data_IF_495594804403
#
_entry.id   IF_495594804403
#
_cell.length_a   1.000
_cell.length_b   1.000
_cell.length_c   1.000
_cell.angle_alpha   90.00
_cell.angle_beta   90.00
_cell.angle_gamma   90.00
#
_symmetry.space_group_name_H-M   'P 1'
#
loop_
_entity.id
_entity.type
_entity.pdbx_description
1 polymer ?
#
# COMPACT_ATOMS: atom_id res chain seq x y z
N UNK A 1 -12.93 -7.64 55.15
CA UNK A 1 -11.83 -8.68 55.39
C UNK A 1 -10.16 -7.06 55.58
N UNK A 2 -9.52 -7.54 57.01
CA UNK A 2 -8.84 -6.47 57.56
C UNK A 2 -7.57 -6.20 57.04
N UNK A 3 -7.53 -5.18 56.17
CA UNK A 3 -6.08 -4.88 55.46
C UNK A 3 -4.97 -4.98 56.38
N UNK A 4 -4.82 -5.26 57.76
CA UNK A 4 -3.54 -4.73 58.47
C UNK A 4 -2.84 -5.42 58.32
N UNK A 5 -2.98 -7.26 58.36
CA UNK A 5 -2.79 -8.02 58.25
C UNK A 5 -1.74 -8.43 57.10
N UNK A 6 -2.19 -7.49 56.01
CA UNK A 6 -1.88 -7.66 54.66
C UNK A 6 -0.64 -6.95 54.61
N UNK A 7 -0.54 -5.25 55.18
CA UNK A 7 0.66 -4.56 55.14
C UNK A 7 1.47 -4.38 56.43
N UNK A 8 0.83 -5.61 57.30
CA UNK A 8 2.01 -5.89 58.35
C UNK A 8 2.95 -7.05 57.78
N UNK A 9 2.69 -7.70 57.24
CA UNK A 9 3.51 -9.25 55.89
C UNK A 9 4.41 -8.05 55.19
N UNK A 10 4.07 -7.11 54.60
CA UNK A 10 4.86 -6.29 53.95
C UNK A 10 5.36 -5.32 54.18
N UNK A 11 5.41 -4.59 55.44
CA UNK A 11 6.49 -4.33 56.51
C UNK A 11 7.30 -5.12 56.84
N UNK A 12 6.87 -6.67 57.38
CA UNK A 12 8.11 -7.76 57.94
C UNK A 12 8.89 -7.76 56.65
N UNK A 13 8.54 -7.76 55.36
CA UNK A 13 9.39 -8.56 54.50
C UNK A 13 10.20 -7.32 53.92
N UNK A 14 9.88 -6.17 54.10
CA UNK A 14 10.62 -4.90 54.10
C UNK A 14 11.76 -4.79 55.16
N UNK A 15 11.77 -5.16 56.30
CA UNK A 15 12.38 -5.27 57.52
C UNK A 15 13.23 -6.23 57.40
N UNK A 16 13.21 -7.24 56.90
CA UNK A 16 14.26 -8.24 56.64
C UNK A 16 14.96 -7.86 55.91
N UNK A 17 14.94 -7.48 54.76
CA UNK A 17 15.80 -6.56 53.71
C UNK A 17 16.91 -5.34 54.57
N UNK A 18 16.09 -4.81 55.40
CA UNK A 18 17.31 -3.69 56.13
C UNK A 18 18.04 -4.70 57.21
N UNK A 19 17.49 -5.55 57.90
CA UNK A 19 18.32 -6.51 58.33
C UNK A 19 19.37 -6.87 58.03
N UNK A 20 19.19 -7.73 56.56
CA UNK A 20 20.15 -8.03 55.82
C UNK A 20 21.33 -7.20 54.83
N UNK A 21 20.72 -5.77 55.47
CA UNK A 21 21.55 -4.71 54.43
C UNK A 21 21.39 -4.47 53.53
N UNK A 22 20.17 -4.62 52.37
CA UNK A 22 19.82 -4.69 51.30
C UNK A 22 18.98 -3.48 51.06
N UNK A 23 19.33 -2.29 51.20
CA UNK A 23 18.67 -0.99 51.45
C UNK A 23 17.82 -0.75 49.92
N UNK A 24 18.93 -1.24 49.01
CA UNK A 24 18.36 -0.74 47.70
C UNK A 24 17.07 -1.49 47.32
N UNK A 25 17.11 -2.68 47.46
CA UNK A 25 15.85 -3.96 47.27
C UNK A 25 15.00 -3.90 48.07
N UNK A 26 15.12 -2.91 49.67
CA UNK A 26 14.13 -2.53 50.66
C UNK A 26 13.44 -0.83 49.90
N UNK A 27 14.44 0.43 49.20
CA UNK A 27 13.78 0.96 48.66
C UNK A 27 12.89 0.63 47.67
N UNK A 28 13.09 0.14 46.82
CA UNK A 28 12.26 -0.23 45.14
C UNK A 28 11.39 -1.30 45.81
N UNK A 29 11.13 -2.38 46.82
CA UNK A 29 9.74 -2.50 47.42
C UNK A 29 8.76 -1.78 48.15
N UNK A 30 9.14 -0.68 48.99
CA UNK A 30 8.89 0.41 48.95
C UNK A 30 7.80 1.14 48.16
N UNK A 31 8.71 0.94 46.73
CA UNK A 31 8.27 2.00 45.61
C UNK A 31 7.15 0.58 45.06
N UNK A 32 7.24 0.24 44.55
CA UNK A 32 6.27 -1.38 44.02
C UNK A 32 5.17 -0.87 45.27
N UNK A 33 5.01 -0.90 46.39
CA UNK A 33 3.85 -1.24 47.05
C UNK A 33 3.46 0.52 47.08
N UNK A 34 3.92 1.71 46.95
CA UNK A 34 3.65 2.71 46.84
C UNK A 34 2.83 2.71 45.53
N UNK A 35 3.06 2.22 44.09
CA UNK A 35 2.63 2.36 43.27
C UNK A 35 1.47 1.83 43.22
N UNK A 36 0.86 0.76 43.99
CA UNK A 36 -0.32 0.32 44.13
C UNK A 36 -1.21 0.64 45.26
N UNK A 37 -0.72 1.45 46.42
CA UNK A 37 -0.84 1.97 47.37
C UNK A 37 -0.43 3.21 47.37
N UNK A 38 -0.62 4.42 46.83
CA UNK A 38 -0.08 5.71 46.63
C UNK A 38 -0.18 6.97 47.99
N UNK A 39 -1.46 6.09 48.54
CA UNK A 39 -1.86 7.21 50.15
C UNK A 39 -1.39 6.32 51.14
N UNK A 40 -0.93 5.42 51.18
CA UNK A 40 -0.47 4.87 52.42
C UNK A 40 1.07 5.64 53.11
N UNK A 41 0.86 6.13 54.32
CA UNK A 41 1.48 6.94 54.84
C UNK A 41 2.90 6.65 55.60
N UNK A 42 2.54 4.99 56.46
CA UNK A 42 3.59 4.20 56.95
C UNK A 42 5.09 3.62 55.89
N UNK A 43 4.43 3.42 54.41
CA UNK A 43 5.35 3.19 52.99
C UNK A 43 5.98 4.29 53.18
N UNK A 44 5.48 5.25 53.02
CA UNK A 44 6.22 6.56 52.60
C UNK A 44 7.37 6.75 53.47
N UNK A 45 6.60 7.08 54.99
CA UNK A 45 7.54 7.34 55.98
C UNK A 45 8.78 6.53 55.83
N UNK A 46 8.85 4.76 55.41
CA UNK A 46 9.82 4.06 55.45
C UNK A 46 10.27 4.24 54.44
N UNK A 47 10.08 4.67 53.34
CA UNK A 47 10.64 4.64 52.13
C UNK A 47 11.85 6.11 52.32
N UNK A 48 11.45 7.08 53.00
CA UNK A 48 12.13 7.90 52.92
C UNK A 48 12.91 7.68 54.42
N UNK A 49 12.87 7.13 55.30
CA UNK A 49 14.07 6.43 56.03
C UNK A 49 15.01 5.35 55.50
N UNK A 50 14.67 4.83 54.81
CA UNK A 50 15.84 3.93 53.97
C UNK A 50 16.74 4.82 52.77
N UNK A 51 16.07 5.73 51.87
CA UNK A 51 16.74 6.85 50.98
C UNK A 51 17.58 7.50 52.20
N UNK A 52 17.29 8.01 53.54
CA UNK A 52 18.25 8.74 54.11
C UNK A 52 19.23 8.16 54.40
N UNK A 53 19.33 6.90 54.56
CA UNK A 53 20.22 5.62 55.36
C UNK A 53 21.18 5.58 54.04
N UNK A 54 20.62 5.39 52.86
CA UNK A 54 21.12 5.11 51.54
C UNK A 54 22.14 6.11 51.39
N UNK A 55 21.61 6.97 51.40
CA UNK A 55 22.53 8.38 51.31
C UNK A 55 23.61 8.98 51.98
N UNK A 56 22.96 8.39 53.48
CA UNK A 56 24.05 8.59 54.32
C UNK A 56 25.61 7.24 54.06
N UNK A 57 25.19 6.58 53.71
CA UNK A 57 26.25 5.24 53.55
C UNK A 57 27.39 5.93 52.33
N UNK A 58 26.51 6.35 51.21
CA UNK A 58 27.07 7.03 49.67
C UNK A 58 27.58 8.24 49.61
N UNK A 59 27.00 9.37 50.83
CA UNK A 59 27.47 10.60 50.88
C UNK A 59 28.71 11.30 50.43
N UNK A 60 29.97 10.60 50.28
CA UNK A 60 31.44 11.06 50.09
C UNK A 60 31.29 10.62 48.28
N UNK A 61 30.38 9.37 48.12
CA UNK A 61 30.31 9.24 46.84
C UNK A 61 29.72 9.47 45.66
N UNK A 62 28.74 10.35 46.24
CA UNK A 62 27.50 10.97 45.53
C UNK A 62 28.20 12.62 45.47
N UNK A 63 28.95 12.97 46.54
CA UNK A 63 29.63 14.49 46.27
C UNK A 63 30.66 14.19 45.47
N UNK A 64 31.60 13.26 45.25
CA UNK A 64 32.93 12.84 43.67
C UNK A 64 32.05 12.58 42.79
N UNK A 65 30.76 12.19 42.62
CA UNK A 65 30.11 11.67 41.64
C UNK A 65 29.75 13.11 41.27
N UNK A 66 29.12 14.17 41.46
CA UNK A 66 28.55 15.38 41.33
C UNK A 66 29.48 16.04 40.84
N UNK A 67 30.85 16.06 41.22
CA UNK A 67 32.09 16.68 40.68
C UNK A 67 32.51 16.10 39.04
N UNK A 68 31.93 14.61 39.02
CA UNK A 68 32.32 14.29 37.74
C UNK A 68 31.27 14.43 36.96
N UNK A 69 29.84 14.47 36.99
CA UNK A 69 28.66 14.68 36.25
C UNK A 69 29.09 16.36 35.86
N UNK A 70 29.64 16.83 36.33
CA UNK A 70 29.37 18.56 36.42
C UNK A 70 30.51 18.65 34.83
N UNK A 71 32.27 17.48 34.89
CA UNK A 71 32.72 17.60 34.49
C UNK A 71 32.54 17.18 32.82
N UNK A 72 31.60 16.24 33.16
CA UNK A 72 31.01 15.23 31.87
C UNK A 72 30.12 16.67 30.75
N UNK A 73 29.18 17.14 31.40
CA UNK A 73 28.44 17.98 31.10
C UNK A 73 29.30 18.94 30.40
N UNK A 74 30.28 19.69 31.13
CA UNK A 74 31.43 20.81 30.61
C UNK A 74 31.80 19.93 28.96
N UNK A 75 32.67 18.75 29.12
CA UNK A 75 33.07 18.35 28.22
C UNK A 75 32.41 17.80 26.83
N UNK A 76 30.80 18.22 27.19
CA UNK A 76 29.50 17.99 26.00
C UNK A 76 29.48 16.20 26.42
N UNK A 77 29.74 15.60 27.32
CA UNK A 77 30.16 13.88 27.16
C UNK A 77 28.49 13.64 27.86
N UNK A 78 27.08 14.37 27.46
CA UNK A 78 25.77 14.43 27.76
C UNK A 78 25.26 12.83 28.45
N UNK A 79 25.92 11.99 27.20
CA UNK A 79 25.32 10.42 27.50
C UNK A 79 26.15 9.81 28.52
N UNK A 80 27.35 9.82 28.87
CA UNK A 80 28.18 9.13 29.83
C UNK A 80 28.02 10.38 31.10
N UNK A 81 27.28 11.35 31.21
CA UNK A 81 26.68 12.27 32.42
C UNK A 81 25.80 11.57 32.87
N UNK A 82 24.35 11.35 31.90
CA UNK A 82 23.18 10.73 32.25
C UNK A 82 23.68 9.32 32.39
N UNK A 83 24.76 8.56 32.36
CA UNK A 83 24.39 7.13 32.95
C UNK A 83 24.82 7.59 34.36
N UNK A 84 25.90 8.10 34.46
CA UNK A 84 26.59 8.35 36.09
C UNK A 84 25.33 9.18 37.19
N UNK A 85 24.90 9.71 36.20
CA UNK A 85 24.04 10.26 37.22
C UNK A 85 22.78 9.35 37.62
N UNK A 86 22.56 8.27 36.61
CA UNK A 86 21.41 7.00 36.81
C UNK A 86 22.10 6.00 38.03
N UNK A 87 23.39 6.21 37.80
CA UNK A 87 24.04 5.46 39.19
C UNK A 87 23.91 6.28 40.67
N UNK A 88 23.76 7.62 40.40
CA UNK A 88 24.23 8.23 41.69
C UNK A 88 22.76 8.74 41.97
N UNK A 89 22.09 8.10 41.39
CA UNK A 89 20.06 7.97 41.62
C UNK A 89 19.90 6.96 42.47
N UNK A 90 20.65 5.96 42.19
CA UNK A 90 20.25 4.57 43.33
C UNK A 90 20.89 4.37 44.40
N UNK A 91 22.06 5.56 44.26
CA UNK A 91 22.56 5.70 45.68
C UNK A 91 22.14 6.80 46.62
N UNK A 92 21.57 7.84 45.93
CA UNK A 92 20.86 8.89 46.44
C UNK A 92 19.49 9.04 46.00
N UNK A 93 18.08 8.34 45.96
CA UNK A 93 17.12 8.26 45.32
C UNK A 93 15.84 9.77 45.31
N UNK A 94 16.09 9.91 46.59
CA UNK A 94 15.54 11.54 47.09
C UNK A 94 16.52 12.18 46.61
N UNK A 95 17.45 12.18 45.95
CA UNK A 95 18.21 14.02 45.91
C UNK A 95 17.47 14.52 45.02
N UNK A 96 16.85 15.45 45.54
CA UNK A 96 15.72 16.57 44.46
C UNK A 96 17.02 17.32 43.34
N UNK A 97 17.91 17.71 43.86
CA UNK A 97 19.22 17.92 42.85
C UNK A 97 19.89 17.68 41.57
N UNK A 98 19.37 16.28 42.33
CA UNK A 98 20.09 15.50 41.29
C UNK A 98 19.19 14.82 40.45
N UNK A 99 17.61 15.03 40.69
CA UNK A 99 16.90 14.75 39.88
C UNK A 99 16.70 15.27 38.96
N UNK A 100 16.74 16.53 39.34
CA UNK A 100 16.54 17.80 38.45
C UNK A 100 16.89 17.89 37.15
N UNK A 101 18.79 18.25 37.45
CA UNK A 101 19.75 17.94 37.00
C UNK A 101 19.62 16.91 35.78
N UNK A 102 19.54 15.59 36.34
CA UNK A 102 18.94 14.52 35.64
C UNK A 102 18.06 14.84 34.42
N UNK A 103 16.88 15.24 34.69
CA UNK A 103 15.59 15.53 33.81
C UNK A 103 16.25 16.76 32.93
N UNK A 104 16.61 17.61 33.20
CA UNK A 104 17.15 18.66 32.85
C UNK A 104 18.10 18.20 31.43
N UNK A 105 19.00 17.52 31.82
CA UNK A 105 19.97 16.94 31.05
C UNK A 105 19.72 16.19 30.14
N UNK A 106 18.39 15.28 30.47
CA UNK A 106 17.90 14.33 29.24
C UNK A 106 17.05 14.83 28.35
N UNK A 107 16.57 15.89 28.99
CA UNK A 107 15.59 16.33 28.17
C UNK A 107 16.58 17.85 27.03
N UNK A 108 17.39 17.97 27.52
CA UNK A 108 18.52 18.76 26.34
C UNK A 108 19.25 17.72 25.18
N UNK A 109 19.67 16.69 26.19
CA UNK A 109 20.38 15.33 24.73
C UNK A 109 19.02 15.29 24.03
N UNK A 110 17.71 14.72 24.29
CA UNK A 110 17.04 14.91 23.56
C UNK A 110 16.55 15.92 22.58
N UNK A 111 16.34 17.00 22.74
CA UNK A 111 16.22 18.01 22.13
C UNK A 111 17.23 18.10 20.95
N UNK A 112 18.93 17.96 21.21
CA UNK A 112 19.65 17.83 20.25
C UNK A 112 19.87 16.66 19.71
N UNK A 113 19.46 15.64 20.15
CA UNK A 113 18.95 14.39 18.99
C UNK A 113 18.13 14.65 18.06
N UNK A 114 16.85 15.23 18.63
CA UNK A 114 15.48 15.21 17.59
C UNK A 114 16.27 16.40 16.67
N UNK A 115 16.85 17.13 17.17
CA UNK A 115 17.66 18.02 15.84
C UNK A 115 18.18 17.72 15.04
N UNK A 116 19.79 17.06 14.95
CA UNK A 116 20.11 16.45 14.70
C UNK A 116 19.61 15.60 13.47
N UNK A 117 18.59 14.63 14.19
CA UNK A 117 17.50 13.51 13.22
C UNK A 117 16.70 14.68 12.17
N UNK A 118 16.47 15.53 12.58
CA UNK A 118 15.35 16.71 11.66
C UNK A 118 16.59 17.41 10.92
N UNK A 119 17.64 17.53 10.93
CA UNK A 119 18.73 17.73 10.43
C UNK A 119 19.46 17.33 9.35
N UNK A 120 19.18 15.81 9.38
CA UNK A 120 19.78 15.20 8.86
C UNK A 120 18.72 14.50 7.88
N UNK A 121 17.42 14.12 8.01
CA UNK A 121 16.30 13.78 7.49
C UNK A 121 16.10 15.38 6.90
N UNK A 122 15.76 16.17 6.75
CA UNK A 122 15.94 17.09 5.92
C UNK A 122 17.17 17.65 4.89
N UNK A 123 18.39 17.20 5.29
CA UNK A 123 19.64 16.54 4.19
C UNK A 123 19.08 15.83 3.10
N UNK A 124 18.52 14.68 3.34
CA UNK A 124 18.66 12.99 3.02
C UNK A 124 17.53 13.66 1.72
N UNK A 125 16.43 14.52 2.39
CA UNK A 125 15.05 14.72 1.67
C UNK A 125 15.29 15.77 0.60
N UNK A 126 16.29 16.45 0.89
CA UNK A 126 16.88 17.37 -0.64
C UNK A 126 17.60 17.02 -1.28
N UNK A 127 18.54 15.64 -0.81
CA UNK A 127 19.31 15.17 -1.77
C UNK A 127 18.32 13.88 -3.04
N UNK A 128 17.60 13.57 -2.48
CA UNK A 128 16.50 12.75 -2.79
C UNK A 128 15.65 13.48 -3.70
N UNK A 129 14.96 14.79 -3.39
CA UNK A 129 14.04 15.60 -4.09
C UNK A 129 14.89 15.97 -5.11
N UNK A 130 16.44 16.36 -5.44
CA UNK A 130 16.73 15.92 -6.35
C UNK A 130 17.72 15.32 -7.36
N UNK A 131 17.77 14.09 -6.83
CA UNK A 131 17.72 13.10 -7.72
C UNK A 131 16.03 12.79 -8.23
N UNK A 132 14.98 12.90 -7.93
CA UNK A 132 13.55 13.19 -8.64
C UNK A 132 14.15 13.37 -9.53
N UNK A 133 14.47 15.20 -9.26
CA UNK A 133 13.87 15.58 -10.61
C UNK A 133 15.11 15.77 -11.72
N UNK A 134 16.65 15.15 -11.46
CA UNK A 134 17.80 15.87 -12.20
C UNK A 134 18.68 14.13 -12.48
N UNK A 135 18.08 13.11 -11.62
CA UNK A 135 19.14 11.93 -11.57
C UNK A 135 18.72 11.26 -11.95
N UNK A 136 19.08 10.37 -12.43
CA UNK A 136 18.74 8.97 -12.97
C UNK A 136 17.79 7.88 -11.78
N UNK A 137 17.25 6.78 -12.35
CA UNK A 137 16.48 6.06 -11.80
C UNK A 137 17.86 5.17 -10.74
N UNK A 138 18.30 4.67 -11.38
CA UNK A 138 19.57 3.53 -10.36
C UNK A 138 20.30 4.26 -9.62
N UNK A 139 20.39 5.71 -9.84
CA UNK A 139 21.21 6.80 -8.85
C UNK A 139 19.84 7.23 -7.75
N UNK A 140 18.77 7.36 -8.20
CA UNK A 140 17.56 7.69 -7.07
C UNK A 140 17.37 6.41 -5.86
N UNK A 141 17.22 4.81 -6.76
CA UNK A 141 17.25 3.96 -5.79
C UNK A 141 18.30 3.11 -5.63
N UNK A 142 19.65 3.59 -6.11
CA UNK A 142 21.05 3.46 -5.13
C UNK A 142 20.87 3.89 -3.54
N UNK A 143 20.26 5.20 -3.71
CA UNK A 143 20.55 6.13 -2.68
C UNK A 143 19.73 5.68 -1.71
N UNK A 144 18.71 5.47 -1.81
CA UNK A 144 17.22 5.06 -1.52
C UNK A 144 18.32 3.69 -0.17
N UNK A 145 18.71 3.00 -0.86
CA UNK A 145 19.13 1.17 -0.93
C UNK A 145 19.94 1.64 0.47
N UNK A 146 20.97 2.74 0.33
CA UNK A 146 22.08 3.32 1.07
C UNK A 146 21.13 3.58 2.59
N UNK A 147 20.39 4.43 2.25
CA UNK A 147 19.66 4.67 3.66
C UNK A 147 19.01 3.55 4.19
N UNK A 148 18.24 2.48 3.54
CA UNK A 148 17.53 1.54 4.43
C UNK A 148 18.56 0.91 4.30
N UNK A 149 19.70 0.55 4.31
CA UNK A 149 20.80 -0.63 4.56
C UNK A 149 20.92 0.07 6.15
N UNK A 150 21.68 1.38 6.10
CA UNK A 150 22.47 1.90 7.11
C UNK A 150 21.56 2.13 8.69
N UNK A 151 20.17 2.65 8.04
CA UNK A 151 19.28 3.14 8.90
C UNK A 151 17.93 2.68 9.02
N UNK A 152 17.14 1.18 8.53
CA UNK A 152 16.20 0.76 8.23
C UNK A 152 15.15 0.75 9.26
N UNK A 153 16.18 0.44 10.78
CA UNK A 153 15.68 0.08 11.60
C UNK A 153 14.46 1.77 11.81
N UNK A 154 15.52 2.70 11.59
CA UNK A 154 14.43 4.26 11.91
C UNK A 154 13.20 4.21 11.43
N UNK A 155 12.08 4.76 11.67
CA UNK A 155 10.70 4.66 11.12
C UNK A 155 10.63 6.15 10.16
N UNK A 156 11.06 7.13 10.40
CA UNK A 156 11.26 8.54 9.88
C UNK A 156 12.13 7.99 8.52
N UNK A 157 12.79 7.60 8.52
CA UNK A 157 14.20 7.02 7.39
C UNK A 157 13.15 6.01 6.41
N UNK A 158 12.25 5.22 6.98
CA UNK A 158 11.46 3.94 6.04
C UNK A 158 10.56 4.87 5.38
N UNK A 159 9.75 5.84 6.11
CA UNK A 159 8.41 6.76 6.05
C UNK A 159 9.07 7.38 4.96
N UNK A 160 10.27 8.01 4.50
CA UNK A 160 11.01 9.09 3.94
C UNK A 160 11.07 8.10 2.46
N UNK A 161 11.63 7.20 2.63
CA UNK A 161 12.00 6.33 1.41
C UNK A 161 10.97 5.60 0.73
N UNK A 162 9.86 5.37 1.46
CA UNK A 162 8.80 4.92 0.69
C UNK A 162 7.84 6.13 0.44
N UNK A 163 8.12 7.11 0.88
CA UNK A 163 7.79 8.71 0.17
C UNK A 163 8.70 8.69 -1.14
N UNK A 164 9.87 8.78 -1.04
CA UNK A 164 10.13 9.40 -2.07
C UNK A 164 10.13 8.44 -3.42
N UNK A 165 9.97 6.77 -3.18
CA UNK A 165 9.95 5.83 -4.50
C UNK A 165 8.17 6.36 -4.69
N UNK A 166 7.04 6.82 -3.92
CA UNK A 166 6.00 7.29 -4.29
C UNK A 166 6.04 8.66 -5.26
N UNK A 167 6.95 9.57 -4.90
CA UNK A 167 6.68 10.89 -5.70
C UNK A 167 7.45 10.24 -7.10
N UNK A 168 8.86 9.66 -6.78
CA UNK A 168 9.19 8.99 -8.32
C UNK A 168 8.37 8.88 -9.33
N UNK A 169 7.33 7.57 -8.72
CA UNK A 169 6.44 6.84 -9.53
C UNK A 169 5.27 7.82 -9.99
N UNK A 170 4.77 9.00 -8.95
CA UNK A 170 4.19 10.34 -9.84
C UNK A 170 4.56 11.19 -10.95
N UNK A 171 5.89 11.32 -10.31
CA UNK A 171 6.73 11.90 -11.85
C UNK A 171 6.66 11.33 -12.93
N UNK A 172 7.18 9.75 -12.97
CA UNK A 172 7.04 9.37 -14.12
C UNK A 172 5.11 9.13 -14.66
N UNK A 173 4.82 8.85 -13.73
CA UNK A 173 3.33 8.84 -14.41
C UNK A 173 3.06 10.69 -15.45
N UNK A 174 3.53 11.54 -14.65
CA UNK A 174 2.96 12.58 -15.17
C UNK A 174 4.06 12.83 -16.26
N UNK A 175 5.26 12.39 -16.66
CA UNK A 175 5.97 12.73 -17.49
C UNK A 175 5.44 11.70 -19.09
N UNK A 176 5.13 10.59 -18.86
CA UNK A 176 4.23 9.79 -19.31
C UNK A 176 2.67 9.74 -20.17
N UNK A 177 2.20 10.60 -19.60
CA UNK A 177 0.49 11.13 -19.41
C UNK A 177 0.26 10.95 -20.91
N UNK A 178 1.17 11.08 -21.63
CA UNK A 178 0.80 11.05 -23.04
C UNK A 178 0.42 9.51 -23.46
N UNK A 179 1.19 8.83 -23.23
CA UNK A 179 1.29 7.62 -23.49
C UNK A 179 -0.01 6.73 -22.23
N UNK A 180 -0.15 7.29 -21.37
CA UNK A 180 -0.92 6.73 -20.39
C UNK A 180 -2.66 7.68 -21.09
N UNK A 181 -2.79 8.12 -22.48
CA UNK A 181 -4.01 8.72 -22.98
C UNK A 181 -4.35 8.02 -24.33
N UNK A 182 -3.18 7.36 -24.58
CA UNK A 182 -3.20 6.54 -25.73
C UNK A 182 -4.11 5.61 -25.66
N UNK A 183 -4.26 4.29 -27.14
CA UNK A 183 -5.36 2.92 -27.12
C UNK A 183 -3.70 2.36 -26.47
N UNK A 184 -2.17 2.38 -26.71
CA UNK A 184 -1.49 1.69 -26.96
C UNK A 184 -1.05 0.83 -25.13
N UNK A 185 -2.33 0.11 -25.16
CA UNK A 185 -2.88 -0.56 -23.34
C UNK A 185 -1.52 -1.42 -23.08
N UNK A 186 -0.75 -1.92 -23.96
CA UNK A 186 0.03 -3.40 -24.02
C UNK A 186 1.52 -2.00 -23.51
N UNK A 187 2.02 -1.17 -24.08
CA UNK A 187 2.91 -0.56 -23.59
C UNK A 187 3.07 0.41 -22.16
N UNK A 188 1.80 0.68 -21.58
CA UNK A 188 0.82 1.36 -20.73
C UNK A 188 0.93 0.33 -20.02
N UNK A 189 0.89 -0.86 -20.12
CA UNK A 189 1.09 -1.86 -18.92
C UNK A 189 2.67 -2.55 -18.68
N UNK A 190 3.24 -2.36 -19.81
CA UNK A 190 4.79 -2.49 -19.28
C UNK A 190 5.23 -1.52 -18.72
N UNK A 191 5.10 -0.12 -18.68
CA UNK A 191 5.20 0.95 -17.78
C UNK A 191 5.07 0.78 -16.46
N UNK A 192 3.92 0.14 -16.53
CA UNK A 192 3.26 -0.10 -14.89
C UNK A 192 3.77 -0.83 -13.93
N UNK A 193 4.01 -2.11 -14.80
CA UNK A 193 4.76 -3.45 -14.09
C UNK A 193 6.21 -2.70 -13.75
N UNK A 194 6.99 -2.07 -15.02
CA UNK A 194 8.23 -1.22 -14.37
C UNK A 194 7.86 -0.29 -13.38
N UNK A 195 7.53 0.48 -12.70
CA UNK A 195 6.64 1.13 -11.81
C UNK A 195 6.26 0.28 -10.46
N UNK A 196 5.60 -0.76 -10.86
CA UNK A 196 5.83 -1.97 -9.65
C UNK A 196 7.04 -2.49 -9.05
N UNK A 197 8.20 -2.74 -10.44
CA UNK A 197 9.16 -3.30 -9.60
C UNK A 197 10.11 -2.18 -8.23
N UNK A 198 9.96 -1.06 -8.38
CA UNK A 198 10.05 0.33 -7.47
C UNK A 198 9.43 -0.07 -6.23
N UNK A 199 7.74 0.30 -6.54
CA UNK A 199 7.01 -0.22 -5.27
C UNK A 199 6.09 -0.67 -6.06
N UNK A 200 5.93 -2.01 -4.93
CA UNK A 200 4.60 -3.05 -5.49
C UNK A 200 3.59 -2.34 -5.05
N UNK A 201 2.78 -1.72 -3.90
CA UNK A 201 2.02 -1.70 -3.56
C UNK A 201 1.80 0.14 -3.41
N UNK A 202 1.68 0.82 -4.67
CA UNK A 202 1.33 2.44 -4.99
C UNK A 202 0.15 2.08 -5.18
N UNK A 203 -0.46 3.56 -4.16
CA UNK A 203 -1.71 3.92 -4.62
C UNK A 203 -2.13 4.83 -5.56
N UNK A 204 -0.86 5.03 -5.94
CA UNK A 204 -1.11 6.30 -7.45
C UNK A 204 -0.84 4.81 -8.69
N UNK A 205 -0.16 3.49 -8.95
CA UNK A 205 -0.36 3.18 -9.56
C UNK A 205 -1.83 2.39 -9.90
N UNK A 206 -2.45 1.67 -8.34
CA UNK A 206 -3.63 1.19 -8.61
C UNK A 206 -4.60 1.92 -9.48
N UNK A 207 -4.84 3.24 -9.22
CA UNK A 207 -5.40 4.56 -9.77
C UNK A 207 -5.55 3.97 -10.96
N UNK A 208 -4.40 4.46 -11.42
CA UNK A 208 -4.21 4.29 -12.70
C UNK A 208 -4.49 3.24 -13.96
N UNK A 209 -4.14 1.78 -13.52
CA UNK A 209 -4.48 0.40 -13.82
C UNK A 209 -6.08 0.59 -13.67
N UNK A 210 -6.83 1.42 -12.78
CA UNK A 210 -8.59 1.17 -12.33
C UNK A 210 -8.78 2.15 -13.60
N UNK A 211 -8.21 3.12 -14.09
CA UNK A 211 -8.34 4.55 -15.80
C UNK A 211 -8.23 3.12 -16.75
N UNK A 212 -7.17 2.78 -16.75
CA UNK A 212 -6.66 1.79 -17.92
C UNK A 212 -7.80 0.94 -18.34
N UNK A 213 -7.74 0.01 -17.66
CA UNK A 213 -8.50 -1.65 -17.22
C UNK A 213 -10.34 -0.99 -18.13
N UNK A 214 -10.60 0.18 -17.63
CA UNK A 214 -12.67 0.92 -17.85
C UNK A 214 -11.85 1.32 -19.44
N UNK A 215 -10.73 2.12 -19.43
CA UNK A 215 -10.68 2.80 -20.92
C UNK A 215 -10.44 1.79 -21.99
N UNK A 216 -9.66 0.21 -21.47
CA UNK A 216 -9.86 -0.64 -22.71
C UNK A 216 -10.96 -1.51 -22.72
N UNK A 217 -11.68 -1.42 -21.75
CA UNK A 217 -13.08 -1.63 -22.15
C UNK A 217 -13.91 -0.95 -22.69
N UNK A 218 -13.85 -0.38 -22.65
CA UNK A 218 -14.49 1.09 -23.51
C UNK A 218 -14.05 0.79 -25.11
N UNK A 219 -13.11 1.14 -25.05
CA UNK A 219 -12.38 1.13 -26.87
C UNK A 219 -12.40 -0.25 -27.13
N UNK A 220 -12.66 -2.25 -26.17
CA UNK A 220 -12.96 -2.56 -26.83
C UNK A 220 -14.55 -2.32 -27.54
N UNK A 221 -15.73 -2.34 -26.49
CA UNK A 221 -16.80 -1.82 -26.77
C UNK A 221 -17.04 -1.07 -28.26
N UNK A 222 -16.19 -0.33 -28.11
CA UNK A 222 -16.41 0.80 -29.35
C UNK A 222 -15.91 0.21 -30.92
N UNK A 223 -14.84 -0.49 -30.77
CA UNK A 223 -14.83 -1.45 -31.88
C UNK A 223 -15.56 -2.45 -32.04
N UNK A 224 -16.16 -3.15 -31.06
CA UNK A 224 -17.35 -4.16 -31.60
C UNK A 224 -18.66 -3.43 -32.15
N UNK A 225 -18.89 -2.60 -31.59
CA UNK A 225 -19.73 -1.20 -32.36
C UNK A 225 -19.60 -1.23 -33.79
N UNK A 226 -18.24 -0.66 -33.85
CA UNK A 226 -18.07 0.01 -35.48
C UNK A 226 -18.29 -1.56 -36.34
N UNK A 227 -17.77 -2.93 -35.79
CA UNK A 227 -17.65 -3.79 -36.69
C UNK A 227 -18.83 -4.18 -36.93
N UNK A 228 -19.70 -4.32 -35.73
CA UNK A 228 -20.83 -4.68 -35.73
C UNK A 228 -22.13 -3.61 -37.06
N UNK A 229 -21.52 -2.40 -36.92
CA UNK A 229 -22.21 -1.11 -37.74
C UNK A 229 -21.84 -1.31 -39.15
N UNK A 230 -20.77 -1.75 -39.80
CA UNK A 230 -19.49 -1.79 -40.84
C UNK A 230 -20.59 -3.48 -41.16
N UNK A 231 -20.34 -4.54 -40.13
CA UNK A 231 -21.11 -5.27 -40.70
C UNK A 231 -22.47 -5.63 -41.44
N UNK A 232 -23.18 -4.90 -40.55
CA UNK A 232 -24.92 -4.44 -40.59
C UNK A 232 -24.95 -4.50 -41.86
N UNK A 233 -24.12 -2.66 -42.24
CA UNK A 233 -23.90 -1.88 -43.79
C UNK A 233 -23.90 -3.41 -45.11
N UNK A 234 -22.75 -3.98 -44.73
CA UNK A 234 -22.09 -5.34 -45.72
C UNK A 234 -23.13 -6.13 -45.88
N UNK A 235 -24.00 -6.47 -44.84
CA UNK A 235 -25.26 -7.44 -45.24
C UNK A 235 -26.19 -7.16 -45.91
N UNK A 236 -26.77 -5.59 -45.25
CA UNK A 236 -27.66 -5.39 -46.18
C UNK A 236 -27.73 -5.04 -47.68
N UNK A 237 -26.51 -4.53 -48.35
CA UNK A 237 -26.10 -4.49 -49.57
C UNK A 237 -26.04 -5.87 -50.19
N UNK A 238 -25.25 -6.78 -49.60
CA UNK A 238 -25.16 -8.67 -50.05
C UNK A 238 -26.66 -8.83 -49.95
N UNK A 239 -27.62 -8.77 -49.46
CA UNK A 239 -29.26 -8.70 -49.49
C UNK A 239 -29.88 -8.38 -51.02
N UNK A 240 -29.27 -7.33 -50.51
CA UNK A 240 -29.89 -6.19 -51.82
C UNK A 240 -29.05 -7.08 -53.07
N UNK A 241 -28.00 -7.49 -53.47
CA UNK A 241 -27.48 -7.99 -54.11
C UNK A 241 -28.02 -9.12 -54.63
N UNK A 242 -29.03 -9.91 -54.37
CA UNK A 242 -29.42 -11.30 -53.88
C UNK A 242 -28.07 -12.37 -53.73
N UNK A 243 -26.64 -11.70 -52.82
CA UNK A 243 -25.98 -12.47 -52.08
C UNK A 243 -26.06 -13.29 -50.93
N UNK A 244 -26.96 -14.38 -50.98
CA UNK A 244 -27.58 -14.59 -49.94
C UNK A 244 -26.98 -15.86 -49.07
N UNK A 245 -26.23 -16.11 -49.50
CA UNK A 245 -25.32 -17.14 -48.69
C UNK A 245 -24.07 -16.28 -48.02
N UNK A 246 -23.67 -15.20 -48.83
CA UNK A 246 -22.52 -14.28 -48.67
C UNK A 246 -23.01 -13.56 -47.27
N UNK A 247 -24.12 -13.00 -47.50
CA UNK A 247 -24.94 -12.23 -46.32
C UNK A 247 -25.13 -13.24 -44.93
N UNK A 248 -25.35 -15.12 -44.90
CA UNK A 248 -25.53 -15.22 -44.17
C UNK A 248 -24.34 -15.87 -43.57
N UNK A 249 -23.33 -15.59 -44.32
CA UNK A 249 -21.75 -16.07 -43.57
C UNK A 249 -21.73 -15.04 -42.55
N UNK A 250 -21.64 -13.51 -43.16
CA UNK A 250 -21.15 -12.13 -42.87
C UNK A 250 -22.12 -12.01 -41.48
N UNK A 251 -23.54 -12.32 -41.59
CA UNK A 251 -24.36 -12.18 -40.25
C UNK A 251 -23.59 -13.43 -38.94
N UNK A 252 -23.03 -14.71 -39.22
CA UNK A 252 -22.24 -15.79 -38.84
C UNK A 252 -21.18 -15.12 -37.87
N UNK A 253 -20.39 -14.53 -38.83
CA UNK A 253 -19.18 -13.27 -38.27
C UNK A 253 -19.33 -12.29 -37.48
N UNK A 254 -20.66 -11.75 -37.10
CA UNK A 254 -20.83 -11.18 -36.13
C UNK A 254 -21.64 -11.56 -35.31
N UNK A 255 -22.34 -12.91 -35.55
CA UNK A 255 -22.60 -13.85 -33.73
C UNK A 255 -21.54 -14.21 -33.26
N UNK A 256 -20.78 -14.97 -33.89
CA UNK A 256 -19.18 -15.26 -33.03
C UNK A 256 -18.73 -14.16 -32.63
N UNK A 257 -18.31 -12.62 -32.59
CA UNK A 257 -18.13 -11.61 -32.26
C UNK A 257 -18.89 -11.30 -30.83
N UNK A 258 -20.54 -11.45 -31.34
CA UNK A 258 -21.10 -10.58 -30.38
C UNK A 258 -22.71 -11.63 -30.40
N UNK A 259 -22.76 -12.64 -29.68
CA UNK A 259 -23.20 -13.97 -29.85
C UNK A 259 -25.12 -13.33 -29.16
N UNK A 260 -25.12 -12.52 -28.29
CA UNK A 260 -26.29 -11.30 -27.79
C UNK A 260 -26.79 -10.56 -29.03
N UNK A 261 -26.78 -10.37 -30.47
CA UNK A 261 -26.79 -9.69 -31.28
C UNK A 261 -28.07 -9.63 -32.13
N UNK A 262 -29.26 -9.34 -31.65
CA UNK A 262 -30.40 -9.68 -32.42
C UNK A 262 -30.87 -9.50 -33.44
N UNK A 263 -30.44 -8.33 -34.37
CA UNK A 263 -30.31 -8.22 -35.79
C UNK A 263 -29.77 -8.73 -36.41
N UNK A 264 -28.38 -9.20 -36.41
CA UNK A 264 -27.97 -10.21 -36.54
C UNK A 264 -28.15 -12.03 -37.35
N UNK A 265 -29.03 -11.75 -35.68
CA UNK A 265 -30.13 -13.44 -35.61
C UNK A 265 -30.76 -13.47 -36.42
N UNK A 266 -31.91 -12.22 -36.76
CA UNK A 266 -32.91 -12.00 -37.72
C UNK A 266 -32.68 -12.00 -39.11
N UNK A 267 -31.17 -11.30 -39.25
CA UNK A 267 -30.95 -11.39 -41.10
C UNK A 267 -30.38 -12.39 -41.25
N UNK A 268 -29.35 -13.81 -40.39
CA UNK A 268 -29.22 -14.49 -40.66
C UNK A 268 -30.36 -15.65 -41.09
N UNK A 269 -31.62 -15.84 -40.37
CA UNK A 269 -32.64 -16.30 -40.52
C UNK A 269 -33.14 -16.37 -42.02
N UNK A 270 -33.27 -14.59 -42.30
CA UNK A 270 -33.61 -14.12 -43.61
C UNK A 270 -33.09 -14.93 -44.92
N UNK A 271 -32.11 -14.43 -44.31
CA UNK A 271 -30.86 -14.78 -45.53
C UNK A 271 -30.90 -16.06 -45.90
N UNK A 272 -30.68 -16.98 -45.09
CA UNK A 272 -30.84 -18.98 -45.48
C UNK A 272 -32.49 -18.93 -45.89
N UNK A 273 -33.41 -18.89 -45.53
CA UNK A 273 -34.44 -18.73 -46.23
C UNK A 273 -34.77 -18.24 -47.42
N UNK A 274 -34.20 -17.01 -47.88
CA UNK A 274 -33.72 -16.41 -49.04
C UNK A 274 -32.83 -17.47 -49.95
N UNK A 275 -31.81 -17.76 -49.33
CA UNK A 275 -30.76 -18.45 -50.22
C UNK A 275 -31.70 -19.88 -50.37
N UNK A 276 -32.57 -20.44 -49.53
CA UNK A 276 -32.71 -21.63 -49.80
C UNK A 276 -33.75 -21.66 -50.98
N UNK A 277 -34.58 -20.89 -51.00
CA UNK A 277 -35.88 -20.18 -52.39
C UNK A 277 -35.24 -20.18 -53.28
N UNK A 278 -33.88 -19.42 -53.67
CA UNK A 278 -32.83 -19.36 -55.05
C UNK A 278 -32.29 -20.68 -55.18
N UNK A 279 -31.54 -21.40 -54.71
CA UNK A 279 -31.58 -22.63 -54.48
C UNK A 279 -32.23 -23.65 -55.24
N UNK A 280 -33.64 -23.60 -54.34
CA UNK A 280 -34.99 -24.61 -54.89
C UNK A 280 -35.60 -24.14 -56.15
N UNK A 281 -35.44 -22.98 -56.58
CA UNK A 281 -36.02 -21.95 -57.57
C UNK A 281 -34.74 -22.73 -58.57
N UNK A 282 -33.73 -22.57 -58.67
CA UNK A 282 -32.59 -23.16 -59.48
C UNK A 282 -32.96 -24.44 -59.96
N UNK A 283 -32.74 -25.19 -58.78
CA UNK A 283 -33.06 -26.85 -59.04
C UNK A 283 -34.47 -27.25 -59.84
N UNK A 284 -35.58 -26.35 -59.46
CA UNK A 284 -36.76 -26.55 -60.14
C UNK A 284 -36.52 -26.14 -61.93
N UNK A 285 -35.95 -25.16 -62.14
CA UNK A 285 -35.32 -25.40 -63.35
C UNK A 285 -34.79 -25.75 -63.50
N UNK A 286 -33.52 -26.29 -63.22
CA UNK A 286 -32.82 -27.39 -63.99
C UNK A 286 -33.56 -29.06 -64.23
N UNK A 287 -34.52 -29.20 -63.36
CA UNK A 287 -35.25 -30.60 -63.60
C UNK A 287 -36.46 -30.06 -64.85
N UNK A 288 -37.09 -29.28 -64.49
CA UNK A 288 -37.95 -29.01 -65.49
C UNK A 288 -37.07 -28.53 -66.95
N UNK A 289 -36.06 -28.25 -67.15
CA UNK A 289 -35.40 -28.06 -68.48
C UNK A 289 -34.85 -29.67 -69.12
N UNK A 290 -34.82 -30.49 -68.05
CA UNK A 290 -34.33 -31.88 -68.39
C UNK A 290 -35.74 -32.90 -68.93
N UNK A 291 -37.20 -32.74 -68.16
CA UNK A 291 -38.11 -32.98 -68.41
C UNK A 291 -39.19 -32.10 -69.10
N UNK A 292 -39.87 -32.28 -70.62
CA UNK A 292 -40.25 -31.83 -71.28
C UNK A 292 -42.11 -31.46 -70.32
N UNK A 293 -42.60 -32.55 -69.82
CA UNK A 293 -43.79 -32.00 -69.56
C UNK A 293 -43.80 -31.34 -68.17
N UNK A 294 -42.91 -31.43 -66.98
CA UNK A 294 -42.51 -30.72 -66.22
C UNK A 294 -42.28 -29.48 -66.34
N UNK A 295 -42.04 -29.08 -67.54
CA UNK A 295 -41.72 -27.59 -68.43
C UNK A 295 -43.00 -27.16 -68.76
N UNK A 296 -43.89 -27.62 -69.39
CA UNK A 296 -45.09 -27.03 -69.59
C UNK A 296 -45.97 -26.88 -68.56
N UNK A 297 -46.12 -27.58 -67.30
CA UNK A 297 -46.77 -27.57 -66.32
C UNK A 297 -45.95 -26.32 -65.11
N UNK A 298 -44.51 -26.10 -64.68
CA UNK A 298 -44.30 -25.01 -63.97
C UNK A 298 -44.35 -23.87 -64.94
N UNK A 299 -44.46 -23.91 -66.27
CA UNK A 299 -45.52 -22.51 -66.69
C UNK A 299 -46.83 -22.42 -66.59
N UNK A 300 -47.84 -23.23 -66.75
CA UNK A 300 -49.10 -22.88 -66.59
C UNK A 300 -49.31 -22.73 -65.02
N UNK A 301 -48.25 -23.85 -63.93
CA UNK A 301 -48.88 -23.52 -62.35
C UNK A 301 -47.05 -23.06 -61.87
N UNK A 302 -46.80 -22.42 -61.69
CA UNK A 302 -46.04 -21.60 -61.09
C UNK A 302 -45.62 -21.84 -59.69
N UNK A 303 -47.01 -21.27 -59.09
CA UNK A 303 -47.08 -21.35 -57.60
C UNK A 303 -46.92 -22.77 -56.55
N UNK A 304 -47.24 -23.78 -57.53
CA UNK A 304 -46.90 -25.54 -57.29
C UNK A 304 -45.12 -25.64 -56.52
N UNK A 305 -44.97 -24.99 -57.33
CA UNK A 305 -43.19 -24.85 -57.39
C UNK A 305 -42.31 -24.03 -56.06
N UNK A 306 -42.95 -23.44 -55.45
CA UNK A 306 -42.65 -21.73 -55.33
C UNK A 306 -43.14 -21.50 -53.72
N UNK A 307 -44.41 -21.84 -53.44
CA UNK A 307 -44.57 -21.84 -52.31
C UNK A 307 -44.82 -23.33 -51.24
N UNK A 308 -44.30 -23.38 -49.91
CA UNK A 308 -44.69 -24.05 -48.92
C UNK A 308 -45.13 -23.09 -47.94
#
# INVERSE_FOLDING_TARGET
MDNTAFFDQLKRNIQNLLVENRLNEAYLKCNEILQKYPNNKDFRNLKDAISAKLYEENKDKVKQGFKEVKKLIKSKEEEKALRRMKELLEMAPNNIKLKKLYLKTQEQYKQKFSKLESEFLGKEKKTLSKLIEKGTEDELLTEIDKLEMNYGKNKKIRALAEKTKEEYIQKQIFNKHDLLKSTKFEEIKEFLDHLKNIKKESPTICKIEAIISKRKIGSQMENIEDYIYSGNYNINTLMKLKKYDEAAQAATEILQAHPGNKEAKKILKKANKQSFFKHRKAAVKTVASKFPALKTDLKAHPENYVRI
#
